data_IF_631478418351
#
_entry.id   IF_631478418351
#
_cell.length_a   1.000
_cell.length_b   1.000
_cell.length_c   1.000
_cell.angle_alpha   90.00
_cell.angle_beta   90.00
_cell.angle_gamma   90.00
#
_symmetry.space_group_name_H-M   'P 1'
#
loop_
_entity.id
_entity.type
_entity.pdbx_description
1 polymer ?
#
# COMPACT_ATOMS: atom_id res chain seq x y z
N UNK A 1 9.35 10.10 -3.44
CA UNK A 1 10.71 10.58 -3.52
C UNK A 1 10.83 12.55 -3.55
N UNK A 2 11.81 12.78 -3.14
CA UNK A 2 11.93 14.54 -2.99
C UNK A 2 11.53 15.37 -3.65
N UNK A 3 11.70 15.03 -5.34
CA UNK A 3 11.09 15.17 -5.92
C UNK A 3 9.74 15.46 -6.65
N UNK A 4 9.08 14.59 -6.26
CA UNK A 4 7.65 14.42 -6.63
C UNK A 4 6.92 14.00 -5.51
N UNK A 5 6.07 14.96 -4.75
CA UNK A 5 5.18 14.62 -3.72
C UNK A 5 4.14 13.50 -4.20
N UNK A 6 3.47 12.68 -3.22
CA UNK A 6 2.42 12.19 -3.24
C UNK A 6 1.39 12.52 -2.65
N UNK A 7 0.61 12.72 -2.33
CA UNK A 7 -0.88 13.83 -1.22
C UNK A 7 -2.22 12.61 -1.54
N UNK A 8 -2.70 12.64 -0.51
CA UNK A 8 -4.12 12.01 -0.15
C UNK A 8 -5.08 13.36 0.08
N UNK A 9 -6.24 13.86 -0.91
CA UNK A 9 -7.10 14.63 -0.05
C UNK A 9 -6.36 15.83 0.09
N UNK A 10 -5.61 16.24 -0.67
CA UNK A 10 -4.42 17.52 -1.03
C UNK A 10 -3.44 17.62 0.36
N UNK A 11 -3.16 16.81 1.33
CA UNK A 11 -2.42 16.74 2.04
C UNK A 11 -1.25 15.38 1.96
N UNK A 12 -0.18 16.24 2.59
CA UNK A 12 0.91 15.22 3.00
C UNK A 12 0.81 13.98 3.53
N UNK A 13 1.31 12.68 2.69
CA UNK A 13 1.08 11.27 3.75
C UNK A 13 2.05 11.19 5.15
N UNK A 14 1.70 10.96 6.20
CA UNK A 14 2.33 10.53 7.52
C UNK A 14 2.88 9.05 6.98
N UNK A 15 3.76 9.06 6.16
CA UNK A 15 4.54 8.14 5.86
C UNK A 15 6.04 8.41 5.69
N UNK A 16 7.15 6.90 5.52
CA UNK A 16 8.41 7.34 5.53
C UNK A 16 8.83 6.83 3.96
N UNK A 17 8.05 6.46 3.07
CA UNK A 17 8.26 6.38 1.86
C UNK A 17 9.36 7.49 1.01
N UNK A 18 9.16 8.93 1.71
CA UNK A 18 10.21 10.21 1.07
C UNK A 18 11.68 9.26 1.11
N UNK A 19 12.20 9.07 2.54
CA UNK A 19 13.53 8.18 3.11
C UNK A 19 13.81 7.50 2.25
N UNK A 20 13.18 6.44 1.70
CA UNK A 20 14.10 5.23 0.84
C UNK A 20 12.31 4.32 0.13
N UNK A 21 12.44 4.13 -0.81
CA UNK A 21 11.98 3.23 -1.69
C UNK A 21 11.44 1.60 -1.14
N UNK A 22 12.14 1.41 -0.18
CA UNK A 22 11.81 0.09 0.28
C UNK A 22 10.44 0.24 1.15
N UNK A 23 10.06 1.37 1.79
CA UNK A 23 8.73 2.10 2.08
C UNK A 23 7.22 2.04 1.51
N UNK A 24 6.40 1.31 1.53
CA UNK A 24 4.88 1.78 0.61
C UNK A 24 4.85 3.69 0.82
N UNK A 25 3.96 3.87 0.14
CA UNK A 25 3.35 5.18 -0.07
C UNK A 25 2.30 4.59 0.86
N UNK A 26 1.74 5.13 1.41
CA UNK A 26 0.33 5.09 2.06
C UNK A 26 -1.07 5.36 1.54
N UNK A 27 -1.01 5.42 0.32
CA UNK A 27 -2.54 5.71 -0.49
C UNK A 27 -3.04 4.59 -1.07
N UNK A 28 -4.43 4.23 -1.52
CA UNK A 28 -4.75 3.26 -2.22
C UNK A 28 -5.49 3.86 -3.22
N UNK A 29 -5.22 3.73 -4.53
CA UNK A 29 -6.13 3.78 -5.88
C UNK A 29 -6.94 3.39 -6.23
N UNK A 30 -6.82 1.77 -5.75
CA UNK A 30 -8.05 0.95 -5.86
C UNK A 30 -9.56 1.92 -5.55
N UNK A 31 -9.53 2.23 -4.05
CA UNK A 31 -10.49 3.03 -3.33
C UNK A 31 -10.13 4.48 -3.26
N UNK A 32 -9.43 4.90 -4.25
CA UNK A 32 -10.07 6.64 -5.25
C UNK A 32 -11.29 6.69 -5.99
N UNK A 33 -11.50 7.83 -5.64
CA UNK A 33 -11.97 8.41 -6.41
C UNK A 33 -11.83 8.88 -7.96
N UNK A 34 -10.83 9.68 -7.55
CA UNK A 34 -9.60 10.37 -8.77
C UNK A 34 -7.86 10.23 -8.05
N UNK A 35 -7.26 10.12 -9.17
CA UNK A 35 -5.94 10.52 -9.07
C UNK A 35 -5.22 11.46 -10.02
N UNK A 36 -4.86 12.57 -9.33
CA UNK A 36 -4.45 13.81 -10.33
C UNK A 36 -3.01 13.87 -10.57
N UNK A 37 -2.48 14.18 -11.38
CA UNK A 37 -1.14 14.81 -12.00
C UNK A 37 -0.90 16.03 -11.90
N UNK A 38 -0.55 16.54 -11.63
CA UNK A 38 -0.48 18.49 -11.32
C UNK A 38 1.07 18.44 -12.05
N UNK A 39 1.09 18.92 -12.45
CA UNK A 39 2.50 19.80 -13.31
C UNK A 39 2.41 21.55 -13.16
N UNK A 40 3.98 22.24 -13.18
CA UNK A 40 3.43 23.81 -13.15
C UNK A 40 3.36 24.20 -12.22
N UNK A 41 3.25 25.82 -12.04
CA UNK A 41 2.97 26.59 -11.08
C UNK A 41 2.36 26.03 -9.81
N UNK A 42 1.00 25.44 -10.20
CA UNK A 42 0.41 25.07 -9.25
C UNK A 42 0.36 24.09 -8.00
N UNK A 43 1.53 23.73 -8.26
CA UNK A 43 2.71 22.64 -7.70
C UNK A 43 2.81 23.26 -6.26
N UNK A 44 3.23 24.76 -6.29
CA UNK A 44 3.10 25.47 -5.02
C UNK A 44 2.49 25.61 -3.93
N UNK A 45 1.19 25.39 -4.56
CA UNK A 45 0.23 25.48 -3.16
C UNK A 45 0.48 23.93 -2.49
N UNK A 46 0.95 23.40 -2.77
CA UNK A 46 1.17 21.95 -2.04
C UNK A 46 2.76 21.35 -1.45
N UNK A 47 3.34 23.08 -1.20
CA UNK A 47 4.82 23.08 -0.46
C UNK A 47 6.29 22.95 -1.85
N UNK A 48 7.19 23.55 -1.62
CA UNK A 48 8.49 24.07 -1.86
C UNK A 48 8.83 22.41 -2.40
N UNK A 49 9.68 22.30 -3.45
CA UNK A 49 10.37 20.84 -3.72
C UNK A 49 10.19 19.96 -4.65
N UNK A 50 8.65 20.34 -5.35
CA UNK A 50 7.98 19.31 -6.26
C UNK A 50 8.61 19.52 -7.67
N UNK A 51 9.80 19.90 -7.79
CA UNK A 51 9.97 20.03 -9.24
C UNK A 51 9.60 19.00 -10.34
N UNK A 52 9.55 17.82 -9.92
CA UNK A 52 8.58 16.88 -10.71
C UNK A 52 7.32 16.83 -11.02
N UNK A 53 6.96 17.56 -10.15
CA UNK A 53 5.09 17.31 -10.19
C UNK A 53 4.79 17.12 -9.09
N UNK A 54 2.97 16.88 -8.58
CA UNK A 54 2.77 15.96 -7.75
C UNK A 54 1.48 15.52 -8.37
N UNK A 55 1.41 14.23 -7.30
CA UNK A 55 0.39 12.73 -7.68
C UNK A 55 -0.96 13.28 -6.12
N UNK A 56 -2.00 13.48 -6.54
CA UNK A 56 -2.83 13.99 -5.24
C UNK A 56 -4.07 12.49 -5.96
N UNK A 57 -4.02 11.90 -5.02
CA UNK A 57 -4.82 10.61 -4.86
C UNK A 57 -6.44 11.27 -3.75
N UNK A 58 -7.15 11.39 -4.79
CA UNK A 58 -8.66 11.90 -3.86
C UNK A 58 -9.28 10.68 -3.83
N UNK A 59 -10.13 10.23 -1.89
CA UNK A 59 -10.85 9.38 -2.24
C UNK A 59 -12.24 9.88 -2.09
N UNK A 60 -13.18 9.29 -1.16
CA UNK A 60 -14.35 9.62 -1.20
C UNK A 60 -14.80 9.24 0.37
N UNK A 61 -13.67 8.75 1.55
CA UNK A 61 -14.22 8.75 2.61
C UNK A 61 -15.30 9.40 3.32
N UNK A 62 -14.75 11.12 3.34
CA UNK A 62 -15.57 11.75 3.78
C UNK A 62 -16.26 12.41 2.65
N UNK A 63 -17.72 11.92 2.46
CA UNK A 63 -18.48 11.82 1.33
C UNK A 63 -19.15 13.79 1.07
N UNK A 64 -18.85 14.26 -0.34
CA UNK A 64 -19.06 15.55 -0.01
C UNK A 64 -20.25 15.64 -0.80
N UNK A 65 -21.19 14.81 -1.21
CA UNK A 65 -22.51 14.95 -1.45
C UNK A 65 -23.63 13.76 -1.46
N UNK A 66 -24.66 13.57 -0.92
CA UNK A 66 -26.02 12.98 -0.83
C UNK A 66 -26.12 11.72 -1.66
N UNK A 67 -25.90 10.79 -1.34
CA UNK A 67 -26.44 9.58 -2.55
C UNK A 67 -27.97 9.81 -2.85
N UNK A 68 -27.93 9.46 -4.51
CA UNK A 68 -29.05 9.79 -4.77
C UNK A 68 -30.37 9.16 -4.34
N UNK A 69 -30.40 8.23 -4.24
CA UNK A 69 -31.18 7.14 -4.30
C UNK A 69 -31.11 6.47 -2.15
N UNK A 70 -30.58 7.60 -1.65
CA UNK A 70 -30.28 7.19 0.38
C UNK A 70 -28.73 6.49 0.24
N UNK A 71 -28.57 5.46 -0.87
CA UNK A 71 -27.60 4.86 -0.84
C UNK A 71 -26.36 4.78 -2.39
N UNK A 72 -24.96 4.60 -2.42
CA UNK A 72 -24.52 4.21 -3.41
C UNK A 72 -23.21 3.52 -2.81
N UNK A 73 -22.73 2.41 -3.76
CA UNK A 73 -21.72 1.27 -3.27
C UNK A 73 -20.99 1.47 -4.95
N UNK A 74 -19.60 0.49 -4.47
CA UNK A 74 -19.16 -0.15 -5.29
C UNK A 74 -18.01 -1.44 -5.16
N UNK A 75 -18.02 -2.54 -5.87
CA UNK A 75 -17.28 -3.55 -5.18
C UNK A 75 -16.60 -4.13 -6.69
N UNK A 76 -15.24 -4.60 -6.03
CA UNK A 76 -14.28 -4.80 -7.03
C UNK A 76 -13.84 -6.14 -6.40
N UNK A 77 -13.56 -6.92 -7.71
CA UNK A 77 -12.43 -7.68 -7.45
C UNK A 77 -11.37 -8.29 -8.77
N UNK A 78 -10.24 -8.50 -8.34
CA UNK A 78 -9.41 -8.98 -9.18
C UNK A 78 -8.61 -10.18 -9.19
N UNK A 79 -8.35 -10.76 -10.12
CA UNK A 79 -7.23 -11.90 -10.31
C UNK A 79 -6.19 -11.53 -11.50
N UNK A 80 -4.61 -11.65 -10.42
CA UNK A 80 -3.89 -11.48 -11.48
C UNK A 80 -2.79 -12.85 -11.66
N UNK A 81 -2.41 -13.51 -12.85
CA UNK A 81 -1.72 -14.93 -12.71
C UNK A 81 -0.25 -14.29 -12.69
N UNK A 82 0.07 -13.05 -12.87
CA UNK A 82 1.65 -13.02 -12.57
C UNK A 82 2.11 -13.15 -11.30
N UNK A 83 1.67 -12.95 -10.24
CA UNK A 83 1.88 -13.14 -8.84
C UNK A 83 0.38 -14.31 -7.92
N UNK A 84 -0.19 -15.08 -8.62
CA UNK A 84 -1.32 -15.94 -7.89
C UNK A 84 -1.89 -14.32 -7.19
N UNK A 85 -2.17 -13.29 -7.67
CA UNK A 85 -3.08 -11.91 -6.70
C UNK A 85 -4.36 -11.98 -6.39
N UNK A 86 -4.79 -11.92 -5.24
CA UNK A 86 -6.48 -12.06 -5.11
C UNK A 86 -6.34 -10.39 -4.50
N UNK A 87 -7.08 -9.87 -5.10
CA UNK A 87 -7.37 -8.53 -4.64
C UNK A 87 -9.31 -8.21 -4.55
N UNK A 88 -9.81 -7.64 -3.35
CA UNK A 88 -11.38 -7.27 -3.21
C UNK A 88 -11.04 -6.31 -2.41
N UNK A 89 -12.09 -5.25 -3.36
CA UNK A 89 -12.44 -3.96 -2.66
C UNK A 89 -14.12 -4.40 -3.02
N UNK A 90 -14.51 -3.17 -1.28
CA UNK A 90 -15.66 -2.53 -1.35
C UNK A 90 -15.85 -1.39 -0.80
N UNK A 91 -17.04 -0.13 -1.20
CA UNK A 91 -17.94 0.71 -0.52
C UNK A 91 -18.77 0.90 -0.82
N UNK A 92 -19.32 1.68 0.38
CA UNK A 92 -20.86 1.67 0.92
C UNK A 92 -20.76 2.81 1.35
N UNK A 93 -21.71 3.80 0.55
CA UNK A 93 -22.25 5.48 1.70
C UNK A 93 -23.71 5.16 1.37
N UNK A 94 -24.27 5.69 2.55
CA UNK A 94 -25.41 5.35 2.97
C UNK A 94 -25.87 6.57 3.57
N UNK A 95 -27.21 7.57 3.22
CA UNK A 95 -27.47 8.72 3.83
C UNK A 95 -28.27 8.48 4.93
N UNK A 96 -27.73 9.04 5.71
CA UNK A 96 -28.56 9.11 7.29
C UNK A 96 -29.46 10.30 7.62
N UNK A 97 -30.60 10.01 7.15
CA UNK A 97 -31.32 11.52 7.04
C UNK A 97 -31.30 12.13 5.40
N UNK A 98 -31.55 13.50 5.49
CA UNK A 98 -31.32 14.35 4.48
C UNK A 98 -30.19 15.16 4.45
N UNK A 99 -29.05 15.20 5.33
CA UNK A 99 -28.00 15.67 5.55
C UNK A 99 -27.01 15.14 5.64
N UNK A 100 -26.83 13.96 6.28
CA UNK A 100 -25.75 13.13 6.83
C UNK A 100 -25.32 12.35 6.01
N UNK A 101 -23.99 11.95 5.84
CA UNK A 101 -23.64 10.95 4.98
C UNK A 101 -22.69 9.81 6.02
N UNK A 102 -22.86 8.51 5.66
CA UNK A 102 -21.71 7.39 6.27
C UNK A 102 -21.13 6.80 5.15
N UNK A 103 -19.89 6.51 5.14
CA UNK A 103 -19.39 5.69 4.40
C UNK A 103 -18.34 4.90 5.06
N UNK A 104 -18.47 3.67 4.54
CA UNK A 104 -17.42 2.31 5.08
C UNK A 104 -16.98 2.31 3.30
N UNK A 105 -15.72 2.03 3.64
CA UNK A 105 -15.10 0.65 2.49
C UNK A 105 -13.94 0.15 2.93
N UNK A 106 -13.41 -0.59 2.38
CA UNK A 106 -12.58 -1.83 2.83
C UNK A 106 -11.73 -2.01 1.43
N UNK A 107 -10.37 -2.86 1.53
CA UNK A 107 -10.13 -3.46 0.52
C UNK A 107 -8.50 -4.66 1.01
N UNK A 108 -8.46 -5.72 0.61
CA UNK A 108 -8.08 -6.46 0.52
C UNK A 108 -6.70 -7.12 -0.14
N UNK A 109 -5.90 -7.36 0.16
CA UNK A 109 -5.22 -7.80 -1.20
C UNK A 109 -3.88 -8.79 -0.42
N UNK A 110 -3.72 -9.86 -1.31
CA UNK A 110 -3.00 -11.39 -1.47
C UNK A 110 -2.30 -11.45 -2.40
N UNK A 111 -1.29 -11.09 -2.46
CA UNK A 111 -0.24 -11.59 -3.54
C UNK A 111 1.13 -12.51 -3.14
N UNK A 112 1.14 -13.42 -3.95
CA UNK A 112 2.51 -14.12 -4.13
C UNK A 112 3.80 -13.75 -4.21
N UNK A 113 5.11 -14.16 -4.66
CA UNK A 113 6.12 -13.57 -5.08
C UNK A 113 5.72 -13.56 -6.75
N UNK A 114 6.19 -12.79 -7.27
CA UNK A 114 5.64 -12.04 -8.64
C UNK A 114 6.84 -13.42 -9.61
N UNK A 115 6.31 -13.94 -10.71
CA UNK A 115 6.62 -14.83 -12.12
C UNK A 115 7.32 -13.64 -13.01
N UNK A 116 8.61 -14.25 -13.00
CA UNK A 116 9.82 -13.49 -13.69
C UNK A 116 10.57 -14.64 -14.47
N UNK A 117 10.49 -14.11 -16.12
CA UNK A 117 11.30 -15.18 -16.90
C UNK A 117 11.91 -15.13 -17.45
N UNK A 118 13.31 -16.42 -17.06
CA UNK A 118 13.86 -16.26 -16.97
C UNK A 118 15.15 -15.85 -16.23
N UNK A 119 14.79 -15.81 -14.75
CA UNK A 119 15.13 -15.56 -13.64
C UNK A 119 15.90 -16.70 -12.99
N UNK A 120 17.11 -16.51 -12.62
CA UNK A 120 18.38 -17.50 -12.02
C UNK A 120 18.64 -16.34 -10.47
N UNK A 121 18.60 -17.91 -9.81
CA UNK A 121 18.87 -17.21 -8.35
C UNK A 121 19.72 -18.17 -8.11
N UNK A 122 21.43 -17.46 -7.33
CA UNK A 122 22.46 -19.01 -7.29
C UNK A 122 22.76 -19.79 -7.78
N UNK A 123 22.83 -19.43 -9.45
CA UNK A 123 22.92 -20.08 -10.23
C UNK A 123 21.56 -21.25 -10.67
N UNK A 124 20.65 -21.36 -9.89
CA UNK A 124 19.17 -22.43 -10.40
C UNK A 124 18.16 -21.51 -11.10
N UNK A 125 17.60 -21.87 -12.18
CA UNK A 125 16.48 -21.51 -12.69
C UNK A 125 15.44 -21.24 -11.81
N UNK A 126 14.85 -20.24 -11.68
CA UNK A 126 13.73 -20.30 -10.83
C UNK A 126 12.56 -19.60 -10.97
N UNK A 127 11.25 -19.83 -11.21
CA UNK A 127 9.99 -19.20 -11.67
C UNK A 127 9.66 -17.76 -10.68
N UNK A 128 9.53 -17.79 -9.47
CA UNK A 128 9.47 -17.06 -9.06
C UNK A 128 10.86 -16.00 -8.62
N UNK A 129 10.31 -14.62 -8.23
CA UNK A 129 11.40 -14.00 -7.38
C UNK A 129 11.27 -13.96 -6.25
N UNK A 130 12.16 -14.34 -5.52
CA UNK A 130 12.24 -14.46 -3.69
C UNK A 130 11.49 -13.50 -3.13
N UNK A 131 11.11 -13.07 -2.25
CA UNK A 131 10.66 -12.20 -0.86
C UNK A 131 9.84 -10.29 -1.77
N UNK A 132 8.94 -11.40 -2.88
CA UNK A 132 8.39 -10.23 -3.32
C UNK A 132 6.63 -10.20 -3.44
N UNK A 133 6.89 -10.88 -2.25
CA UNK A 133 4.92 -11.20 -1.85
C UNK A 133 4.43 -10.07 -1.18
N UNK A 134 2.94 -9.47 -1.49
CA UNK A 134 2.50 -8.46 -0.75
C UNK A 134 1.14 -8.77 -0.43
N UNK A 135 1.07 -8.59 0.74
CA UNK A 135 -0.46 -8.59 1.43
C UNK A 135 -0.76 -7.41 1.92
N UNK A 136 -1.91 -7.41 1.74
CA UNK A 136 -2.38 -5.95 2.73
C UNK A 136 -3.55 -5.47 2.68
N UNK A 137 -4.50 -4.78 3.71
CA UNK A 137 -5.85 -4.93 4.47
C UNK A 137 -5.96 -2.91 4.48
N UNK A 138 -7.02 -2.86 3.85
CA UNK A 138 -7.33 -1.26 4.70
C UNK A 138 -8.81 -1.21 4.61
N UNK A 139 -8.99 -0.56 5.56
CA UNK A 139 -10.46 -0.32 6.39
C UNK A 139 -10.80 1.47 6.65
N UNK A 140 -11.87 1.66 5.90
CA UNK A 140 -12.09 3.28 6.18
C UNK A 140 -13.70 3.73 6.96
N UNK A 141 -13.83 4.63 7.58
CA UNK A 141 -15.06 4.83 8.09
C UNK A 141 -15.09 6.42 7.87
N UNK A 142 -16.11 6.81 7.50
CA UNK A 142 -16.06 8.24 7.57
C UNK A 142 -17.61 8.99 7.25
N UNK A 143 -17.67 10.03 8.24
CA UNK A 143 -18.89 10.88 8.42
C UNK A 143 -18.23 12.13 7.34
N UNK A 144 -20.01 12.55 7.09
CA UNK A 144 -20.21 13.82 6.78
C UNK A 144 -21.35 14.21 7.29
N UNK A 145 -21.28 16.09 7.32
CA UNK A 145 -22.45 16.56 7.36
C UNK A 145 -22.41 17.86 6.45
N UNK A 146 -23.50 17.50 5.09
CA UNK A 146 -23.86 18.24 3.84
C UNK A 146 -24.83 19.14 4.03
N UNK A 147 -24.71 20.28 3.74
CA UNK A 147 -25.19 21.58 3.66
C UNK A 147 -25.48 21.72 1.88
N UNK A 148 -26.52 22.96 1.87
CA UNK A 148 -26.28 23.78 0.21
C UNK A 148 -25.15 23.95 0.21
N UNK A 149 -24.11 24.66 0.33
CA UNK A 149 -22.65 25.37 0.56
C UNK A 149 -22.01 24.99 0.56
N UNK A 150 -21.54 23.18 0.86
CA UNK A 150 -20.52 22.56 1.36
C UNK A 150 -21.17 21.23 2.12
N UNK A 151 -19.49 20.80 3.03
CA UNK A 151 -19.59 19.77 3.94
C UNK A 151 -18.67 19.87 5.16
N UNK A 152 -18.60 19.23 5.93
CA UNK A 152 -17.73 18.53 7.10
C UNK A 152 -17.78 17.61 7.57
N UNK A 153 -16.88 16.80 7.74
CA UNK A 153 -16.71 15.77 8.09
C UNK A 153 -15.27 14.97 9.00
N UNK A 154 -15.70 13.42 9.05
CA UNK A 154 -14.83 12.86 9.59
C UNK A 154 -14.20 11.86 9.11
N UNK A 155 -13.13 11.26 8.86
CA UNK A 155 -12.20 9.96 8.90
C UNK A 155 -11.87 9.29 9.43
N UNK A 156 -11.68 8.13 9.57
CA UNK A 156 -10.91 7.29 10.35
C UNK A 156 -10.45 6.07 9.37
N UNK A 157 -8.59 5.87 9.09
CA UNK A 157 -8.12 5.02 8.09
C UNK A 157 -7.70 3.94 9.25
N UNK A 158 -7.82 2.90 8.79
CA UNK A 158 -6.65 1.71 9.11
C UNK A 158 -5.97 0.56 8.26
N UNK A 159 -5.01 0.88 8.15
CA UNK A 159 -4.04 -0.15 7.12
C UNK A 159 -2.77 -0.89 7.69
N UNK A 160 -2.58 -2.19 7.36
CA UNK A 160 -1.47 -2.79 7.63
C UNK A 160 -1.32 -3.37 6.35
N UNK A 161 0.23 -3.77 5.84
CA UNK A 161 0.58 -4.41 5.19
C UNK A 161 1.75 -4.86 5.55
N UNK A 162 1.82 -5.95 4.53
CA UNK A 162 3.36 -7.14 5.09
C UNK A 162 3.74 -7.20 3.75
N UNK A 163 4.71 -6.89 3.27
CA UNK A 163 5.74 -7.40 1.99
C UNK A 163 7.00 -7.87 2.21
N UNK A 164 7.57 -8.63 1.62
CA UNK A 164 8.57 -8.78 0.83
C UNK A 164 10.27 -7.89 0.62
N UNK A 165 11.23 -8.07 1.27
CA UNK A 165 12.05 -6.90 0.62
C UNK A 165 12.68 -8.24 -0.35
N UNK A 166 12.92 -7.69 -1.46
CA UNK A 166 13.70 -8.82 -2.58
C UNK A 166 15.28 -8.11 -2.30
N UNK A 167 16.21 -9.57 -3.09
CA UNK A 167 17.53 -9.02 -3.04
C UNK A 167 17.72 -8.49 -1.84
N UNK A 168 17.50 -8.66 -0.48
CA UNK A 168 17.81 -8.90 0.84
C UNK A 168 18.78 -10.31 0.77
N UNK A 169 20.01 -10.04 1.53
CA UNK A 169 20.87 -11.50 1.92
C UNK A 169 20.75 -11.85 3.03
N UNK A 170 20.58 -12.98 3.42
CA UNK A 170 20.84 -13.28 5.01
C UNK A 170 21.89 -14.09 5.12
N UNK A 171 22.71 -13.77 3.87
CA UNK A 171 24.32 -14.57 3.80
C UNK A 171 25.33 -13.75 5.13
N UNK A 172 25.35 -12.11 5.36
CA UNK A 172 25.74 -11.82 6.35
C UNK A 172 24.87 -11.10 7.83
N UNK A 173 23.86 -11.75 7.77
CA UNK A 173 22.71 -11.72 9.13
C UNK A 173 23.47 -12.38 10.46
N UNK A 174 24.66 -13.44 10.55
CA UNK A 174 25.62 -13.79 11.49
C UNK A 174 26.78 -13.14 11.41
N UNK A 175 26.99 -12.11 10.36
CA UNK A 175 28.40 -11.78 10.21
C UNK A 175 27.93 -10.30 11.63
N UNK A 176 29.56 -9.97 12.11
CA UNK A 176 29.52 -9.07 12.71
C UNK A 176 31.06 -8.10 12.87
N UNK A 177 30.93 -6.85 12.06
CA UNK A 177 31.88 -5.98 12.18
C UNK A 177 32.98 -6.02 13.57
N UNK A 178 34.45 -6.05 13.32
CA UNK A 178 35.21 -6.09 13.95
C UNK A 178 36.19 -4.87 13.72
N UNK A 179 35.75 -3.78 13.85
CA UNK A 179 36.78 -2.40 13.40
C UNK A 179 38.00 -2.21 14.82
N UNK A 180 38.24 -3.67 15.78
CA UNK A 180 39.56 -3.02 16.82
C UNK A 180 40.89 -3.74 15.38
N UNK A 181 41.76 -3.07 15.08
CA UNK A 181 42.90 -3.15 14.34
C UNK A 181 42.86 -3.08 12.90
N UNK A 182 42.82 -4.67 11.79
CA UNK A 182 42.87 -4.56 10.59
C UNK A 182 41.15 -4.52 10.38
N UNK A 183 40.47 -4.08 9.70
CA UNK A 183 38.53 -4.18 9.77
C UNK A 183 38.50 -5.43 9.12
N UNK A 184 37.83 -6.64 9.85
CA UNK A 184 37.40 -8.05 9.18
C UNK A 184 35.91 -7.88 9.70
N UNK A 185 34.89 -8.59 8.61
CA UNK A 185 33.59 -9.31 9.34
C UNK A 185 33.96 -10.71 9.38
N UNK A 186 33.42 -10.92 10.61
CA UNK A 186 33.60 -12.21 11.05
C UNK A 186 31.87 -12.96 11.52
N UNK A 187 31.73 -13.95 10.70
CA UNK A 187 30.38 -14.56 10.14
C UNK A 187 30.25 -15.82 11.17
N UNK A 188 29.47 -16.05 11.88
CA UNK A 188 28.98 -17.45 12.77
C UNK A 188 28.37 -18.27 11.61
N UNK A 189 28.94 -19.45 11.32
CA UNK A 189 28.57 -21.31 10.23
C UNK A 189 27.43 -20.91 11.34
N UNK A 190 26.16 -20.69 11.05
CA UNK A 190 25.12 -21.59 11.15
C UNK A 190 24.58 -22.22 10.02
N UNK A 191 24.14 -23.25 9.32
CA UNK A 191 23.88 -23.91 8.23
C UNK A 191 22.54 -23.75 8.38
N UNK A 192 21.52 -22.48 8.05
CA UNK A 192 20.07 -23.20 8.29
C UNK A 192 19.40 -23.99 7.68
N UNK A 193 19.35 -25.24 7.87
CA UNK A 193 18.26 -26.36 7.54
C UNK A 193 16.99 -25.96 7.29
N UNK A 194 16.37 -25.73 5.77
CA UNK A 194 15.03 -25.51 5.81
C UNK A 194 14.11 -26.53 6.25
N UNK A 195 13.66 -26.79 7.06
CA UNK A 195 12.74 -27.97 7.41
C UNK A 195 11.25 -26.59 7.25
N UNK A 196 10.84 -27.37 5.98
CA UNK A 196 9.58 -26.92 5.57
C UNK A 196 8.54 -27.88 5.83
N UNK A 197 8.22 -26.82 7.38
CA UNK A 197 6.59 -27.59 8.23
C UNK A 197 5.69 -27.45 7.50
N UNK A 198 4.99 -28.76 6.43
CA UNK A 198 3.84 -29.13 5.84
C UNK A 198 3.11 -29.42 7.10
N UNK A 199 2.25 -27.97 7.46
CA UNK A 199 1.03 -28.39 8.14
C UNK A 199 -0.09 -28.82 7.22
N UNK A 200 -0.34 -30.07 7.19
CA UNK A 200 -1.44 -30.83 6.66
C UNK A 200 -2.97 -30.53 7.66
N UNK A 201 -3.69 -29.51 6.79
CA UNK A 201 -5.04 -29.55 7.24
C UNK A 201 -5.56 -30.28 6.79
N UNK A 202 -5.92 -31.76 7.77
CA UNK A 202 -6.95 -32.93 7.47
C UNK A 202 -8.36 -31.93 8.06
N UNK A 203 -9.40 -31.71 7.53
CA UNK A 203 -10.64 -31.87 7.27
C UNK A 203 -11.38 -33.10 7.30
N UNK A 204 -11.99 -33.56 8.32
CA UNK A 204 -13.62 -34.33 8.43
C UNK A 204 -14.61 -33.24 8.25
#
# INVERSE_FOLDING_TARGET
>A
GPRVKVLQNSSENVDVSTLSPDHAVTVDPVLAKQVEVIRGPSTLLFGAGTVGGLVNVIDNKIPTQMPENGYEGQVGLRYNTGSDEKLASAGVTVGLGSQVALRVEGLTRDANNYIAPNYIHEGEKERRVDNTFAQGDSVNVGLSWIYDRGYTGISYSNRRDQYGLPGHSHEYESCSAHLGGRPHLHCDAHEHDHEEGEEAHAHE
#
